data_IF_194870333450
#
_entry.id   IF_194870333450
#
_cell.length_a   1.000
_cell.length_b   1.000
_cell.length_c   1.000
_cell.angle_alpha   90.00
_cell.angle_beta   90.00
_cell.angle_gamma   90.00
#
_symmetry.space_group_name_H-M   'P 1'
#
loop_
_entity.id
_entity.type
_entity.pdbx_description
1 polymer ?
#
# COMPACT_ATOMS: atom_id res chain seq x y z
N UNK A 1 7.23 -8.41 -27.72
CA UNK A 1 8.11 -7.58 -27.24
C UNK A 1 9.03 -8.28 -26.88
N UNK A 2 10.41 -7.97 -26.79
CA UNK A 2 11.63 -8.91 -26.28
C UNK A 2 11.55 -8.69 -24.83
N UNK A 3 11.75 -9.77 -24.16
CA UNK A 3 11.58 -9.52 -22.51
C UNK A 3 12.68 -9.26 -22.30
N UNK A 4 11.95 -8.34 -21.01
CA UNK A 4 13.05 -6.93 -20.13
C UNK A 4 13.31 -7.85 -19.29
N UNK A 5 14.43 -7.34 -18.41
CA UNK A 5 15.42 -8.37 -16.88
C UNK A 5 14.98 -7.11 -15.77
N UNK A 6 13.80 -7.08 -14.96
CA UNK A 6 13.39 -6.09 -14.16
C UNK A 6 13.98 -6.99 -12.64
N UNK A 7 14.53 -5.64 -12.03
CA UNK A 7 14.86 -5.73 -10.29
C UNK A 7 13.79 -4.64 -9.74
N UNK A 8 13.04 -5.71 -8.59
CA UNK A 8 12.01 -5.24 -7.98
C UNK A 8 12.43 -4.99 -6.85
N UNK A 9 12.45 -3.95 -6.03
CA UNK A 9 12.72 -3.48 -4.43
C UNK A 9 11.35 -3.13 -3.86
N UNK A 10 10.66 -3.96 -3.04
CA UNK A 10 9.48 -3.46 -2.72
C UNK A 10 9.20 -3.69 -0.73
N UNK A 11 8.53 -3.19 0.19
CA UNK A 11 8.50 -3.65 1.22
C UNK A 11 7.87 -4.85 1.61
N UNK A 12 6.36 -5.14 0.87
CA UNK A 12 5.27 -5.88 0.98
C UNK A 12 4.94 -6.25 -0.36
N UNK A 13 5.39 -8.09 -0.08
CA UNK A 13 4.78 -8.97 -1.73
C UNK A 13 3.98 -10.30 -1.03
N UNK A 14 3.17 -10.85 -1.74
CA UNK A 14 2.55 -11.74 -1.61
C UNK A 14 3.13 -12.38 -1.21
N UNK A 15 3.13 -13.53 0.32
CA UNK A 15 1.62 -13.49 1.02
C UNK A 15 1.32 -12.45 1.49
N UNK A 16 2.01 -11.64 1.70
CA UNK A 16 1.55 -10.51 2.35
C UNK A 16 0.57 -9.73 2.10
N UNK A 17 -0.60 -9.48 2.91
CA UNK A 17 -1.61 -8.89 2.69
C UNK A 17 -1.77 -6.95 2.70
N UNK A 18 -0.65 -6.39 3.16
CA UNK A 18 -0.33 -4.65 2.89
C UNK A 18 -1.05 -4.70 1.41
N UNK A 19 -1.50 -3.55 1.31
CA UNK A 19 -2.47 -2.54 -0.07
C UNK A 19 -0.91 -2.60 -0.91
N UNK A 20 0.15 -2.04 -0.63
CA UNK A 20 1.03 -1.78 -2.29
C UNK A 20 1.84 -3.16 -1.80
N UNK A 21 1.39 -4.09 -0.97
CA UNK A 21 2.12 -5.57 -1.51
C UNK A 21 1.12 -6.41 -2.25
N UNK A 22 0.22 -5.57 -2.38
CA UNK A 22 -1.27 -6.15 -3.42
C UNK A 22 -0.95 -5.61 -4.52
N UNK A 23 -0.85 -4.81 -4.54
CA UNK A 23 0.04 -3.74 -6.17
C UNK A 23 1.12 -4.46 -6.92
N UNK A 24 2.04 -4.61 -5.70
CA UNK A 24 3.38 -5.02 -6.69
C UNK A 24 3.49 -6.65 -6.90
N UNK A 25 2.46 -7.22 -5.90
CA UNK A 25 2.24 -8.61 -6.82
C UNK A 25 1.91 -8.57 -7.98
N UNK A 26 0.81 -7.98 -7.89
CA UNK A 26 -0.03 -7.92 -9.20
C UNK A 26 0.68 -7.04 -10.67
N UNK A 27 1.37 -6.28 -10.62
CA UNK A 27 2.50 -5.74 -11.01
C UNK A 27 3.84 -6.60 -11.87
N UNK A 28 4.27 -7.69 -10.89
CA UNK A 28 5.48 -8.43 -11.08
C UNK A 28 4.80 -9.79 -11.90
N UNK A 29 3.51 -10.09 -11.05
CA UNK A 29 2.67 -11.02 -12.05
C UNK A 29 2.38 -10.72 -13.47
N UNK A 30 2.21 -9.58 -13.81
CA UNK A 30 1.63 -9.27 -15.11
C UNK A 30 3.11 -8.81 -15.69
N UNK A 31 3.86 -8.49 -15.37
CA UNK A 31 4.92 -8.54 -15.95
C UNK A 31 5.50 -9.81 -16.48
N UNK A 32 5.78 -11.13 -15.56
CA UNK A 32 5.73 -12.18 -15.64
C UNK A 32 5.14 -12.74 -17.08
N UNK A 33 4.14 -12.39 -16.97
CA UNK A 33 3.08 -12.84 -17.52
C UNK A 33 3.15 -12.28 -19.19
N UNK A 34 3.85 -10.92 -19.23
CA UNK A 34 3.66 -10.00 -20.28
C UNK A 34 5.88 -11.21 -20.53
N UNK A 35 5.99 -11.71 -20.54
CA UNK A 35 7.79 -12.38 -20.59
C UNK A 35 8.36 -11.53 -20.52
N UNK A 36 8.19 -11.05 -19.38
CA UNK A 36 9.59 -10.30 -18.35
C UNK A 36 10.22 -10.99 -17.46
N UNK A 37 11.46 -11.10 -17.27
CA UNK A 37 12.08 -11.80 -16.20
C UNK A 37 12.07 -10.93 -15.14
N UNK A 38 10.99 -11.33 -13.80
CA UNK A 38 10.95 -9.97 -13.04
C UNK A 38 12.40 -10.99 -11.63
N UNK A 39 12.55 -10.32 -10.71
CA UNK A 39 13.90 -10.37 -9.52
C UNK A 39 12.93 -9.15 -8.66
N UNK A 40 12.54 -10.35 -7.44
CA UNK A 40 12.03 -9.08 -6.42
C UNK A 40 12.59 -9.48 -4.80
N UNK A 41 13.24 -8.20 -4.69
CA UNK A 41 13.80 -8.07 -2.99
C UNK A 41 12.61 -7.17 -1.95
N UNK A 42 12.39 -8.48 -1.49
CA UNK A 42 11.06 -7.97 -0.20
C UNK A 42 11.24 -8.27 1.09
N UNK A 43 10.64 -8.07 1.88
CA UNK A 43 10.64 -8.38 3.25
C UNK A 43 9.70 -9.65 3.37
N UNK A 44 10.42 -10.84 4.56
CA UNK A 44 9.18 -11.38 5.37
C UNK A 44 7.82 -11.42 5.41
N UNK A 45 7.03 -11.88 5.15
CA UNK A 45 5.86 -11.34 5.21
C UNK A 45 5.26 -11.06 7.02
N UNK A 46 4.99 -9.84 7.59
CA UNK A 46 4.76 -9.33 8.62
C UNK A 46 4.08 -8.01 8.80
N UNK A 47 2.81 -8.14 7.74
CA UNK A 47 2.06 -6.37 7.84
C UNK A 47 0.93 -7.16 8.76
N UNK A 48 0.08 -7.61 8.73
CA UNK A 48 -0.79 -8.29 9.89
C UNK A 48 -0.53 -8.09 10.92
N UNK A 49 0.09 -8.36 11.76
CA UNK A 49 0.48 -8.41 13.26
C UNK A 49 1.40 -7.92 13.65
N UNK A 50 2.40 -7.10 12.69
CA UNK A 50 3.74 -6.40 12.75
C UNK A 50 4.88 -7.70 13.41
N UNK A 51 4.34 -8.80 13.35
CA UNK A 51 5.84 -9.75 13.42
C UNK A 51 5.72 -10.65 12.23
N UNK A 52 6.90 -11.28 12.43
CA UNK A 52 6.91 -12.32 11.23
C UNK A 52 5.91 -13.00 11.20
N UNK A 53 5.13 -13.68 10.25
CA UNK A 53 4.12 -14.66 10.68
C UNK A 53 4.80 -15.83 10.47
N UNK A 54 4.08 -16.88 11.12
CA UNK A 54 4.63 -17.72 11.92
C UNK A 54 5.10 -19.02 10.72
N UNK A 55 4.67 -19.74 10.16
CA UNK A 55 5.40 -19.98 8.72
C UNK A 55 6.55 -20.11 8.53
N UNK A 56 6.90 -18.15 8.85
CA UNK A 56 8.08 -18.01 8.18
C UNK A 56 9.03 -17.62 8.72
N UNK A 57 8.95 -18.00 10.12
CA UNK A 57 10.01 -17.69 11.12
C UNK A 57 11.17 -18.83 11.04
N UNK A 58 10.67 -20.17 10.49
CA UNK A 58 11.99 -21.03 10.14
C UNK A 58 12.52 -21.19 9.32
N UNK A 59 12.43 -20.35 8.47
CA UNK A 59 12.73 -20.26 6.62
C UNK A 59 14.31 -19.74 6.90
N UNK A 60 15.01 -20.86 6.52
CA UNK A 60 16.57 -19.91 6.57
C UNK A 60 17.18 -19.16 5.80
N UNK A 61 18.42 -18.48 5.86
CA UNK A 61 18.58 -17.40 5.05
C UNK A 61 19.04 -18.29 3.59
N UNK A 62 19.13 -19.81 3.44
CA UNK A 62 19.35 -20.09 2.07
C UNK A 62 18.18 -20.55 1.22
N UNK A 63 16.83 -20.73 2.69
CA UNK A 63 15.64 -20.83 1.32
C UNK A 63 14.79 -19.73 1.65
N UNK A 64 15.11 -18.38 1.53
CA UNK A 64 14.67 -17.10 1.60
C UNK A 64 14.75 -16.53 0.25
N UNK A 65 15.29 -17.01 -1.06
CA UNK A 65 15.74 -17.00 -2.64
C UNK A 65 14.85 -18.03 -3.03
N UNK A 66 13.67 -18.00 -3.47
CA UNK A 66 12.88 -19.21 -3.92
C UNK A 66 13.11 -18.64 -5.79
N UNK A 67 12.70 -19.54 -6.82
CA UNK A 67 12.38 -19.07 -8.19
C UNK A 67 11.23 -19.57 -8.32
N UNK A 68 10.70 -18.39 -9.13
CA UNK A 68 9.63 -18.79 -10.17
C UNK A 68 9.28 -18.68 -11.66
N UNK A 69 8.42 -19.07 -11.97
CA UNK A 69 8.39 -18.95 -13.57
C UNK A 69 8.72 -17.66 -14.07
N UNK A 70 8.55 -16.90 -13.80
CA UNK A 70 9.38 -15.49 -13.95
C UNK A 70 10.85 -14.80 -13.64
N UNK A 71 11.16 -15.66 -12.81
CA UNK A 71 12.72 -15.20 -12.13
C UNK A 71 12.54 -15.57 -10.95
N UNK A 72 12.51 -14.80 -9.58
CA UNK A 72 13.29 -14.66 -8.49
C UNK A 72 12.66 -14.27 -7.41
N UNK A 73 12.02 -14.61 -5.93
CA UNK A 73 11.59 -13.60 -4.39
C UNK A 73 12.74 -14.01 -3.98
N UNK A 74 13.68 -12.79 -3.27
CA UNK A 74 14.57 -12.55 -1.96
C UNK A 74 13.21 -12.60 -0.90
N UNK A 75 13.63 -12.80 -0.40
CA UNK A 75 12.83 -12.52 1.00
C UNK A 75 13.95 -11.90 2.48
N UNK A 76 14.12 -10.71 3.41
CA UNK A 76 14.51 -10.47 3.92
C UNK A 76 14.12 -10.16 5.40
N UNK A 77 14.53 -10.27 6.25
CA UNK A 77 14.01 -9.62 7.72
C UNK A 77 13.40 -8.23 7.78
N UNK A 78 12.11 -8.09 7.88
CA UNK A 78 11.87 -6.38 8.30
C UNK A 78 12.44 -5.97 9.11
N UNK A 79 13.07 -6.37 10.08
CA UNK A 79 13.46 -5.81 11.75
C UNK A 79 12.29 -5.10 12.02
N UNK A 80 11.46 -5.85 12.52
CA UNK A 80 10.32 -5.28 12.82
C UNK A 80 10.72 -4.81 14.45
N UNK A 81 10.64 -3.82 14.59
CA UNK A 81 10.46 -3.76 16.36
C UNK A 81 9.53 -3.54 17.24
N UNK A 82 9.48 -4.52 18.37
CA UNK A 82 8.76 -4.84 19.45
C UNK A 82 8.36 -3.65 19.78
N UNK A 83 8.60 -2.78 19.64
CA UNK A 83 7.75 -1.34 20.27
C UNK A 83 7.38 0.18 19.57
N UNK A 84 6.17 -0.14 19.16
CA UNK A 84 5.79 1.47 18.83
C UNK A 84 6.43 2.80 18.82
N UNK A 85 6.69 2.95 20.04
CA UNK A 85 6.78 4.17 20.78
C UNK A 85 8.61 4.19 20.55
N UNK A 86 9.30 3.57 20.11
CA UNK A 86 10.99 3.77 20.05
C UNK A 86 11.41 4.03 18.63
N UNK A 87 10.99 5.11 17.87
CA UNK A 87 11.17 5.82 17.07
C UNK A 87 12.83 5.69 16.41
N UNK A 88 14.02 5.43 17.51
CA UNK A 88 15.21 5.35 17.08
C UNK A 88 15.27 3.41 16.45
N UNK A 89 14.82 2.80 17.44
CA UNK A 89 14.71 1.26 16.65
C UNK A 89 13.82 1.30 15.68
N UNK A 90 12.76 2.04 14.94
CA UNK A 90 12.22 1.93 13.66
C UNK A 90 13.14 2.19 12.61
N UNK A 91 13.77 3.16 13.51
CA UNK A 91 14.70 3.90 12.04
C UNK A 91 15.49 2.71 11.86
N UNK A 92 16.48 2.49 12.68
CA UNK A 92 17.40 1.19 12.67
C UNK A 92 17.01 0.30 11.83
N UNK A 93 15.65 -0.47 12.07
CA UNK A 93 15.21 -1.06 11.59
C UNK A 93 14.90 -1.00 9.67
N UNK A 94 14.30 0.04 9.56
CA UNK A 94 14.46 0.72 7.83
C UNK A 94 16.06 0.82 7.37
N UNK A 95 16.56 1.33 7.99
CA UNK A 95 18.20 0.91 7.62
C UNK A 95 18.33 -0.34 7.46
N UNK A 96 18.28 -1.45 8.90
CA UNK A 96 19.12 -2.50 8.44
C UNK A 96 18.09 -3.54 7.10
N UNK A 97 17.00 -3.37 7.16
CA UNK A 97 16.16 -3.59 5.97
C UNK A 97 16.68 -2.97 4.37
N UNK A 98 16.76 -1.51 4.41
CA UNK A 98 17.03 -0.94 3.40
C UNK A 98 18.63 -1.54 2.48
N UNK A 99 19.83 -1.43 4.00
CA UNK A 99 20.97 -1.63 3.58
C UNK A 99 20.83 -3.61 3.16
N UNK A 100 20.31 -4.35 3.63
CA UNK A 100 20.10 -6.20 3.50
C UNK A 100 19.97 -5.78 2.17
N UNK A 101 18.44 -4.94 2.21
CA UNK A 101 17.84 -5.24 0.19
C UNK A 101 18.83 -4.31 -0.85
N UNK A 102 19.52 -3.40 -0.86
CA UNK A 102 20.61 -3.24 -1.80
C UNK A 102 21.31 -3.86 -1.76
N UNK A 103 22.38 -5.17 -0.51
CA UNK A 103 23.10 -6.28 -1.11
C UNK A 103 22.32 -7.89 -1.46
N UNK A 104 21.28 -7.59 -1.19
CA UNK A 104 20.40 -8.28 -2.15
C UNK A 104 20.41 -8.07 -3.43
N UNK A 105 19.23 -7.22 -3.51
CA UNK A 105 19.65 -6.75 -5.18
C UNK A 105 20.79 -6.72 -6.18
N UNK A 106 22.19 -6.30 -5.73
CA UNK A 106 23.09 -6.40 -6.27
C UNK A 106 23.58 -7.82 -6.30
N UNK A 107 22.99 -8.74 -5.66
CA UNK A 107 23.32 -10.16 -6.07
C UNK A 107 22.64 -10.90 -6.23
N UNK A 108 21.17 -10.34 -6.77
CA UNK A 108 20.15 -11.09 -7.89
C UNK A 108 21.27 -12.53 -9.02
N UNK A 109 20.77 -12.90 -9.20
CA UNK A 109 21.51 -13.78 -10.50
C UNK A 109 20.07 -13.95 -11.49
N UNK A 110 20.16 -12.98 -12.40
CA UNK A 110 19.87 -12.42 -13.88
C UNK A 110 20.05 -13.38 -14.69
N UNK A 111 19.53 -13.90 -15.56
CA UNK A 111 19.58 -14.43 -17.20
C UNK A 111 21.14 -13.55 -17.71
N UNK A 112 21.11 -12.41 -17.42
CA UNK A 112 21.65 -11.45 -18.41
C UNK A 112 21.72 -9.89 -17.46
N UNK A 113 22.04 -8.75 -18.32
CA UNK A 113 21.98 -7.53 -17.48
C UNK A 113 20.75 -7.17 -17.24
N UNK A 114 20.42 -6.60 -15.64
CA UNK A 114 18.96 -5.87 -15.51
C UNK A 114 18.86 -4.42 -16.41
N UNK A 115 17.53 -4.58 -17.22
CA UNK A 115 17.09 -3.67 -17.79
C UNK A 115 16.59 -1.98 -17.14
N UNK A 116 15.88 -2.38 -15.47
CA UNK A 116 15.08 -1.52 -15.03
C UNK A 116 15.30 -1.97 -13.69
N UNK A 117 15.68 -1.11 -12.67
CA UNK A 117 15.28 -1.18 -11.51
C UNK A 117 14.38 -0.32 -10.76
N UNK A 118 13.12 -0.88 -10.36
CA UNK A 118 11.68 -0.34 -9.65
C UNK A 118 12.04 -0.46 -8.13
N UNK A 119 11.51 0.80 -7.92
CA UNK A 119 11.66 0.54 -6.48
C UNK A 119 10.78 1.48 -5.79
N UNK A 120 9.68 1.13 -4.44
CA UNK A 120 8.43 1.35 -4.28
C UNK A 120 8.77 2.19 -3.00
N UNK A 121 8.01 3.28 -2.70
CA UNK A 121 7.32 4.51 -1.63
C UNK A 121 6.21 4.32 -1.73
N UNK A 122 5.52 4.13 0.36
CA UNK A 122 6.77 4.21 0.97
C UNK A 122 7.17 2.86 1.46
N UNK A 123 8.27 2.36 2.14
CA UNK A 123 9.42 3.82 2.29
C UNK A 123 10.29 4.47 1.97
N UNK A 124 10.25 5.71 1.63
CA UNK A 124 11.67 6.41 1.04
C UNK A 124 12.68 6.19 0.93
N UNK A 125 13.28 4.78 2.36
CA UNK A 125 14.67 4.83 2.65
C UNK A 125 14.58 4.06 0.79
N UNK A 126 13.68 3.52 0.70
CA UNK A 126 13.97 2.05 -0.72
C UNK A 126 14.10 3.31 -1.84
N UNK A 127 13.88 4.22 -1.94
CA UNK A 127 14.54 4.94 -3.37
C UNK A 127 16.08 5.18 -3.06
N UNK A 128 16.86 5.28 -2.09
CA UNK A 128 17.73 5.13 -2.36
C UNK A 128 18.45 3.41 -2.37
N UNK A 129 17.95 3.13 -1.87
CA UNK A 129 18.12 1.24 -2.06
C UNK A 129 18.44 1.24 -3.46
N UNK A 130 17.17 1.60 -4.18
CA UNK A 130 16.97 1.18 -5.26
C UNK A 130 17.93 1.70 -6.39
N UNK A 131 17.96 3.02 -5.92
CA UNK A 131 19.38 4.10 -6.77
C UNK A 131 20.37 3.43 -6.47
N UNK A 132 21.09 2.83 -5.26
CA UNK A 132 22.51 2.39 -4.96
C UNK A 132 22.33 0.74 -5.72
N UNK A 133 21.49 0.19 -6.06
CA UNK A 133 21.28 -0.96 -7.00
C UNK A 133 21.42 -0.70 -8.37
N UNK A 134 20.61 0.27 -8.50
CA UNK A 134 20.12 0.40 -10.17
C UNK A 134 21.88 0.98 -10.94
N UNK A 135 22.41 1.76 -9.86
CA UNK A 135 24.07 2.34 -9.70
C UNK A 135 24.60 1.29 -10.21
N UNK A 136 24.70 0.31 -9.41
CA UNK A 136 26.03 -0.95 -9.05
C UNK A 136 25.32 -1.81 -10.69
N UNK A 137 24.01 -2.10 -10.95
CA UNK A 137 23.71 -3.01 -11.77
C UNK A 137 23.94 -2.09 -13.28
N UNK A 138 24.07 -1.13 -13.08
CA UNK A 138 24.22 0.31 -14.15
C UNK A 138 22.43 -0.20 -14.72
N UNK A 139 21.64 0.22 -14.57
CA UNK A 139 20.04 0.18 -14.89
C UNK A 139 19.86 1.16 -14.84
N UNK A 140 18.97 1.73 -15.05
CA UNK A 140 17.84 3.22 -14.82
C UNK A 140 16.57 3.13 -13.50
N UNK A 141 16.99 4.10 -12.49
CA UNK A 141 15.68 3.47 -11.71
C UNK A 141 14.31 3.86 -11.96
N UNK A 142 13.31 3.36 -11.60
CA UNK A 142 12.00 3.80 -11.74
C UNK A 142 11.38 3.70 -10.46
N UNK A 143 10.81 4.72 -9.70
CA UNK A 143 10.54 5.00 -8.60
C UNK A 143 8.92 5.15 -8.38
N UNK A 144 8.18 4.08 -8.11
CA UNK A 144 7.32 3.95 -8.15
C UNK A 144 6.53 4.25 -6.36
N UNK A 145 5.76 5.44 -6.83
CA UNK A 145 5.50 5.98 -5.50
C UNK A 145 3.39 5.84 -5.19
N UNK A 146 3.25 5.39 -4.16
CA UNK A 146 1.96 4.96 -3.79
C UNK A 146 1.42 5.81 -2.40
N UNK A 147 1.71 6.58 -1.97
CA UNK A 147 1.16 7.38 -1.03
C UNK A 147 2.27 8.93 -1.32
N UNK A 148 1.58 10.11 -0.28
CA UNK A 148 2.00 11.22 -0.50
C UNK A 148 2.73 11.30 0.99
N UNK A 149 3.70 10.10 1.13
CA UNK A 149 4.63 10.57 2.45
C UNK A 149 6.02 10.92 1.93
N UNK A 150 6.45 12.08 2.29
CA UNK A 150 6.11 12.34 3.97
C UNK A 150 5.14 13.86 4.44
N UNK A 151 4.85 14.10 3.25
CA UNK A 151 3.60 15.37 3.47
C UNK A 151 2.64 14.81 4.13
N UNK A 152 1.84 13.42 3.94
CA UNK A 152 0.80 13.92 4.78
C UNK A 152 0.94 13.02 6.05
N UNK A 153 2.35 12.43 6.54
CA UNK A 153 2.37 12.16 7.98
C UNK A 153 3.01 13.66 8.85
N UNK A 154 3.11 14.44 7.69
CA UNK A 154 3.54 16.08 8.70
C UNK A 154 1.75 16.58 8.50
N UNK A 155 1.49 16.98 7.50
CA UNK A 155 0.20 17.79 7.59
C UNK A 155 -1.12 16.95 8.76
N UNK A 156 -0.67 15.55 8.87
CA UNK A 156 -1.52 14.79 10.48
C UNK A 156 -0.98 15.38 11.53
N UNK A 157 0.20 15.54 11.81
CA UNK A 157 0.49 15.93 13.01
C UNK A 157 1.73 14.59 13.31
N UNK A 158 1.52 13.22 12.44
CA UNK A 158 2.23 11.91 12.43
C UNK A 158 3.77 12.57 12.79
N UNK A 159 4.69 13.30 12.29
CA UNK A 159 5.74 13.51 12.25
C UNK A 159 6.05 15.13 12.48
N UNK A 160 6.45 15.52 13.84
CA UNK A 160 6.17 16.71 14.39
C UNK A 160 7.55 16.88 14.37
N UNK A 161 9.04 15.85 14.75
CA UNK A 161 10.13 16.37 15.14
C UNK A 161 10.78 17.32 13.31
N UNK A 162 11.10 18.25 13.70
CA UNK A 162 11.58 19.42 12.86
C UNK A 162 13.13 18.80 12.15
N UNK A 163 14.06 17.93 12.83
CA UNK A 163 14.95 17.20 12.50
C UNK A 163 14.27 15.96 11.12
N UNK A 164 13.33 15.54 11.72
CA UNK A 164 12.92 14.53 10.77
C UNK A 164 12.43 14.71 9.85
N UNK A 165 11.67 15.66 9.81
CA UNK A 165 10.94 16.19 8.69
C UNK A 165 11.75 17.08 7.75
N UNK A 166 12.98 17.32 7.97
CA UNK A 166 14.48 18.01 7.56
C UNK A 166 14.71 16.50 6.31
N UNK A 167 15.10 15.54 7.10
CA UNK A 167 15.63 14.39 6.82
C UNK A 167 14.87 14.06 5.81
N UNK A 168 13.96 13.68 5.67
CA UNK A 168 12.69 13.04 5.46
C UNK A 168 12.40 13.78 3.92
N UNK A 169 12.71 14.96 3.86
CA UNK A 169 12.13 15.99 2.54
C UNK A 169 13.36 15.75 1.33
N UNK A 170 14.94 16.10 2.82
CA UNK A 170 15.82 15.25 1.54
C UNK A 170 15.99 14.25 1.34
N UNK A 171 15.47 13.11 1.46
CA UNK A 171 15.62 12.07 1.05
C UNK A 171 14.27 11.97 -0.60
N UNK A 172 13.59 11.84 -0.08
CA UNK A 172 12.23 12.50 -1.20
C UNK A 172 13.09 13.41 -2.11
N UNK A 173 13.57 14.14 -1.79
CA UNK A 173 14.03 15.24 -3.27
C UNK A 173 15.29 14.94 -3.63
N UNK A 174 16.14 13.57 -2.90
CA UNK A 174 17.09 13.17 -3.63
C UNK A 174 16.71 11.73 -4.31
N UNK A 175 15.75 11.17 -3.84
CA UNK A 175 15.29 10.12 -4.87
C UNK A 175 15.00 10.20 -5.89
N UNK A 176 14.10 11.56 -5.79
CA UNK A 176 12.90 12.00 -7.53
C UNK A 176 14.32 12.53 -8.19
N UNK A 177 15.27 13.11 -7.56
CA UNK A 177 16.48 13.68 -8.81
C UNK A 177 17.24 12.68 -9.33
N UNK A 178 17.12 11.48 -8.38
CA UNK A 178 18.08 10.35 -8.90
C UNK A 178 17.03 9.26 -9.79
N UNK A 179 15.70 9.10 -9.68
CA UNK A 179 15.23 8.78 -10.49
C UNK A 179 15.12 9.05 -11.93
N UNK A 180 14.63 8.04 -12.90
CA UNK A 180 15.30 8.46 -14.19
C UNK A 180 13.48 8.61 -14.63
N UNK A 181 12.46 7.91 -13.85
CA UNK A 181 10.99 7.85 -14.23
C UNK A 181 10.37 7.82 -12.42
N UNK A 182 9.41 8.02 -12.39
CA UNK A 182 9.10 8.36 -11.42
C UNK A 182 7.23 7.93 -11.84
N UNK A 183 6.63 6.69 -11.14
CA UNK A 183 5.37 6.71 -11.42
C UNK A 183 4.24 7.09 -10.52
N UNK A 184 3.15 7.44 -10.58
CA UNK A 184 2.52 8.03 -9.25
C UNK A 184 1.01 7.58 -9.88
N UNK A 185 0.01 7.47 -9.01
CA UNK A 185 -1.63 6.87 -9.10
C UNK A 185 -2.59 7.52 -9.79
N UNK A 186 -2.05 9.24 -9.18
CA UNK A 186 -2.87 9.93 -9.99
C UNK A 186 -2.45 11.48 -10.01
N UNK A 187 -3.40 12.14 -10.95
CA UNK A 187 -2.84 13.58 -11.11
C UNK A 187 -2.47 14.50 -10.43
N UNK A 188 -3.18 14.32 -9.40
CA UNK A 188 -3.10 15.50 -8.02
C UNK A 188 -1.64 15.00 -7.50
N UNK A 189 -1.20 13.56 -7.29
CA UNK A 189 0.47 13.03 -6.71
C UNK A 189 1.33 13.93 -7.74
N UNK A 190 0.58 13.79 -8.86
CA UNK A 190 1.64 13.55 -10.04
C UNK A 190 2.10 15.25 -9.97
N UNK A 191 1.17 15.99 -9.87
CA UNK A 191 1.24 17.60 -9.84
C UNK A 191 1.92 18.07 -8.17
N UNK A 192 1.50 17.16 -7.16
CA UNK A 192 2.01 17.51 -5.95
C UNK A 192 4.02 17.58 -5.90
N UNK A 193 4.36 15.80 -6.78
CA UNK A 193 5.90 15.34 -7.17
C UNK A 193 6.22 16.36 -7.85
N UNK A 194 5.91 17.08 -8.94
CA UNK A 194 5.90 17.92 -10.00
C UNK A 194 6.71 19.24 -9.58
N UNK A 195 5.73 19.59 -8.55
CA UNK A 195 6.20 20.74 -8.00
C UNK A 195 7.24 20.93 -6.61
N UNK A 196 7.62 19.51 -6.66
CA UNK A 196 9.08 19.45 -5.85
C UNK A 196 10.34 18.81 -6.73
N UNK A 197 10.17 18.64 -7.97
CA UNK A 197 11.31 18.19 -9.40
C UNK A 197 11.81 19.75 -9.90
N UNK A 198 10.88 20.60 -10.29
CA UNK A 198 11.13 21.78 -10.89
C UNK A 198 11.25 21.03 -12.44
N UNK A 199 12.77 21.30 -13.42
CA UNK A 199 12.40 21.19 -14.48
C UNK A 199 12.52 19.96 -15.08
N UNK A 200 12.12 18.84 -14.34
CA UNK A 200 12.55 17.51 -14.55
C UNK A 200 10.72 16.97 -14.32
N UNK A 201 9.59 17.62 -14.92
CA UNK A 201 8.64 17.37 -14.72
C UNK A 201 8.06 16.45 -15.61
N UNK A 202 8.34 16.12 -16.93
CA UNK A 202 8.61 14.99 -17.44
C UNK A 202 9.20 13.74 -17.14
N UNK A 203 9.99 13.39 -16.34
CA UNK A 203 9.71 11.93 -15.45
C UNK A 203 8.90 11.51 -14.55
N UNK A 204 7.55 12.55 -14.18
CA UNK A 204 6.63 11.73 -13.50
C UNK A 204 5.13 11.37 -14.86
N UNK A 205 5.11 10.47 -14.59
CA UNK A 205 4.15 9.61 -15.23
C UNK A 205 2.93 9.12 -14.49
N UNK A 206 1.87 8.99 -14.91
CA UNK A 206 0.81 8.77 -14.37
C UNK A 206 0.26 7.50 -14.62
N UNK A 207 0.34 6.10 -13.46
CA UNK A 207 -0.33 4.76 -13.95
C UNK A 207 -1.05 4.70 -12.76
N UNK A 208 -2.13 4.56 -13.04
CA UNK A 208 -3.98 4.52 -12.22
C UNK A 208 -3.51 2.94 -11.34
N UNK A 209 -3.63 2.92 -9.72
CA UNK A 209 -3.91 1.10 -9.73
C UNK A 209 -5.17 1.13 -10.44
N UNK A 210 -4.46 -0.48 -10.67
CA UNK A 210 -6.02 -0.84 -11.44
C UNK A 210 -6.62 -2.23 -10.13
N UNK A 211 -7.49 -2.72 -10.82
CA UNK A 211 -8.47 -3.51 -9.49
C UNK A 211 -9.13 -5.11 -10.33
N UNK A 212 -8.59 -6.03 -9.81
CA UNK A 212 -9.53 -7.57 -10.23
C UNK A 212 -10.33 -7.17 -10.82
N UNK A 213 -10.77 -6.95 -12.32
CA UNK A 213 -12.12 -6.79 -13.20
C UNK A 213 -12.51 -8.50 -13.20
N UNK A 214 -12.09 -9.15 -13.15
CA UNK A 214 -12.28 -10.59 -13.38
C UNK A 214 -13.28 -11.16 -11.54
N UNK A 215 -12.66 -10.90 -10.71
CA UNK A 215 -12.82 -10.81 -9.38
C UNK A 215 -14.61 -9.69 -9.14
N UNK A 216 -13.55 -8.49 -9.37
CA UNK A 216 -14.99 -7.09 -9.00
C UNK A 216 -15.79 -7.41 -10.44
N UNK A 217 -16.99 -7.69 -10.31
CA UNK A 217 -17.59 -7.68 -11.20
C UNK A 217 -18.95 -7.11 -10.37
N UNK A 218 -19.85 -6.37 -11.43
CA UNK A 218 -21.51 -6.06 -10.80
C UNK A 218 -22.26 -7.08 -10.29
N UNK A 219 -22.89 -7.63 -9.56
CA UNK A 219 -23.56 -8.36 -8.55
C UNK A 219 -24.90 -7.57 -8.55
N UNK A 220 -25.92 -8.41 -8.09
CA UNK A 220 -27.30 -8.07 -7.78
C UNK A 220 -27.13 -7.60 -6.46
N UNK A 221 -27.96 -6.46 -5.85
CA UNK A 221 -27.58 -5.69 -4.23
C UNK A 221 -28.36 -7.11 -3.37
N UNK A 222 -29.08 -7.43 -3.99
CA UNK A 222 -29.47 -8.72 -3.20
C UNK A 222 -28.72 -9.70 -2.31
N UNK A 223 -27.16 -9.68 -2.22
CA UNK A 223 -26.32 -10.52 -1.80
C UNK A 223 -26.72 -11.61 -0.48
N UNK A 224 -25.89 -12.36 -0.29
CA UNK A 224 -25.84 -13.11 0.99
C UNK A 224 -25.05 -12.52 2.57
N UNK A 225 -24.71 -11.32 1.74
CA UNK A 225 -23.66 -10.45 2.68
C UNK A 225 -24.57 -9.73 3.44
N UNK A 226 -26.01 -9.15 2.17
CA UNK A 226 -26.86 -8.14 2.77
C UNK A 226 -27.46 -9.21 3.95
N UNK A 227 -27.98 -10.60 3.94
CA UNK A 227 -28.77 -11.41 4.34
C UNK A 227 -28.29 -11.03 6.01
N UNK A 228 -26.90 -11.64 6.00
CA UNK A 228 -25.94 -11.89 7.35
C UNK A 228 -26.09 -10.89 7.95
N UNK A 229 -26.03 -9.56 7.36
CA UNK A 229 -26.22 -8.50 8.23
C UNK A 229 -27.61 -7.80 8.63
N UNK A 230 -28.23 -8.45 8.39
CA UNK A 230 -29.82 -8.27 8.89
C UNK A 230 -30.30 -7.24 8.02
N UNK A 231 -30.13 -7.01 6.78
CA UNK A 231 -30.40 -5.57 6.14
C UNK A 231 -31.75 -5.94 5.41
N UNK A 232 -32.62 -5.21 5.47
CA UNK A 232 -33.78 -5.60 4.16
C UNK A 232 -33.96 -4.89 2.80
N UNK A 233 -34.69 -4.40 2.43
CA UNK A 233 -35.04 -4.13 1.16
C UNK A 233 -34.27 -2.84 0.92
N UNK A 234 -33.98 -1.74 2.08
CA UNK A 234 -33.95 -0.49 1.82
C UNK A 234 -32.51 0.41 1.48
N UNK A 235 -32.48 1.69 0.94
CA UNK A 235 -30.74 1.68 0.07
C UNK A 235 -29.89 0.89 0.97
N UNK A 236 -29.01 1.14 0.84
CA UNK A 236 -27.55 1.25 1.92
C UNK A 236 -26.85 1.87 1.36
N UNK A 237 -26.42 2.81 2.51
CA UNK A 237 -25.07 3.74 2.46
C UNK A 237 -23.90 2.83 2.68
N UNK A 238 -22.69 3.00 2.38
CA UNK A 238 -22.27 2.02 3.00
C UNK A 238 -20.82 2.56 2.48
N UNK A 239 -19.59 2.31 4.05
CA UNK A 239 -18.42 2.56 3.56
C UNK A 239 -17.69 1.22 3.91
N UNK A 240 -16.76 0.79 3.03
CA UNK A 240 -16.28 -0.31 3.18
C UNK A 240 -13.97 -0.10 3.09
N UNK A 241 -13.69 -0.14 3.96
CA UNK A 241 -12.24 0.19 4.27
C UNK A 241 -12.01 0.25 6.05
N UNK A 242 -10.62 0.68 6.06
CA UNK A 242 -9.85 0.91 7.28
C UNK A 242 -10.46 1.72 8.31
N UNK A 243 -11.07 1.48 9.50
CA UNK A 243 -12.28 2.36 10.41
C UNK A 243 -10.48 3.22 10.91
N UNK A 244 -10.19 3.83 10.48
CA UNK A 244 -9.23 5.26 10.90
C UNK A 244 -9.75 6.34 11.38
N UNK A 245 -8.55 7.13 12.25
CA UNK A 245 -9.25 8.81 12.15
C UNK A 245 -8.80 9.40 11.19
N UNK A 246 -7.84 9.54 10.30
CA UNK A 246 -8.27 9.64 9.10
C UNK A 246 -9.46 10.07 8.27
N UNK A 247 -9.88 9.11 8.27
CA UNK A 247 -11.53 9.02 7.45
C UNK A 247 -12.35 9.62 8.68
N UNK A 248 -13.63 10.60 8.14
CA UNK A 248 -14.81 11.54 8.95
C UNK A 248 -15.97 10.47 8.83
N UNK A 249 -15.69 9.37 9.73
CA UNK A 249 -16.80 8.18 9.87
C UNK A 249 -17.95 8.65 10.82
N UNK A 250 -17.60 9.64 11.55
CA UNK A 250 -18.71 10.41 12.38
C UNK A 250 -19.51 11.08 11.89
N UNK A 251 -19.58 11.73 10.47
CA UNK A 251 -20.31 12.08 9.29
C UNK A 251 -21.09 10.57 9.02
N UNK A 252 -21.05 9.66 9.06
CA UNK A 252 -21.87 8.61 8.54
C UNK A 252 -23.14 8.14 9.21
N UNK A 253 -22.48 8.82 10.61
CA UNK A 253 -23.43 8.24 12.08
C UNK A 253 -24.47 8.89 12.30
N UNK A 254 -23.99 10.31 11.69
CA UNK A 254 -25.01 11.85 11.85
C UNK A 254 -25.31 11.65 10.59
N UNK A 255 -25.52 11.03 9.44
CA UNK A 255 -25.95 10.68 8.71
C UNK A 255 -27.37 9.63 8.69
N UNK A 256 -26.82 8.54 9.56
CA UNK A 256 -27.46 7.30 9.83
C UNK A 256 -28.93 8.26 11.18
N UNK A 257 -28.31 8.83 11.74
CA UNK A 257 -29.16 9.58 12.58
C UNK A 257 -30.59 10.49 11.74
N UNK A 258 -29.91 10.92 10.60
CA UNK A 258 -30.59 11.89 9.84
C UNK A 258 -31.65 11.55 8.63
N UNK A 259 -31.35 9.80 8.30
CA UNK A 259 -31.61 9.19 7.61
C UNK A 259 -32.19 8.21 8.23
N UNK A 260 -32.99 7.87 8.71
CA UNK A 260 -33.77 6.47 9.09
C UNK A 260 -34.63 5.78 8.89
N UNK A 261 -35.03 6.38 7.23
CA UNK A 261 -35.34 5.17 5.74
C UNK A 261 -34.20 4.94 5.26
N UNK A 262 -32.94 4.93 4.89
CA UNK A 262 -31.62 4.27 5.02
C UNK A 262 -31.37 3.22 5.83
N UNK A 263 -30.80 2.24 5.39
CA UNK A 263 -29.62 1.50 5.94
C UNK A 263 -28.31 1.98 5.58
N UNK A 264 -27.56 1.68 6.80
CA UNK A 264 -26.24 2.18 6.75
C UNK A 264 -24.85 1.12 7.15
N UNK A 265 -23.87 1.04 6.17
CA UNK A 265 -22.96 0.02 6.82
C UNK A 265 -21.16 0.54 7.08
N UNK A 266 -20.71 0.40 7.94
CA UNK A 266 -19.47 0.64 8.07
C UNK A 266 -18.76 -0.87 8.43
N UNK A 267 -18.44 -1.28 6.89
CA UNK A 267 -17.51 -2.45 7.09
C UNK A 267 -16.60 -2.34 6.85
N UNK A 268 -15.58 -2.80 7.92
CA UNK A 268 -13.79 -2.71 8.12
C UNK A 268 -13.27 -3.09 9.50
N UNK A 269 -12.54 -2.83 9.59
CA UNK A 269 -11.88 -2.04 11.44
C UNK A 269 -10.37 -1.38 11.06
N UNK A 270 -9.92 -0.66 12.10
CA UNK A 270 -8.84 0.06 12.38
C UNK A 270 -9.37 0.42 14.00
N UNK A 271 -8.01 1.46 14.51
CA UNK A 271 -7.94 2.12 15.47
C UNK A 271 -9.35 3.03 16.25
N UNK A 272 -10.03 3.59 15.24
CA UNK A 272 -11.06 4.22 15.50
C UNK A 272 -12.64 3.34 15.86
N UNK A 273 -12.66 2.03 15.51
CA UNK A 273 -13.77 1.64 15.29
C UNK A 273 -14.58 1.21 17.02
N UNK A 274 -13.93 1.21 18.09
CA UNK A 274 -14.73 1.22 19.39
C UNK A 274 -15.07 2.60 19.46
N UNK A 275 -14.43 3.71 19.51
CA UNK A 275 -15.01 4.62 19.85
C UNK A 275 -15.78 5.01 18.44
N UNK A 276 -16.41 5.19 17.43
CA UNK A 276 -17.32 5.31 16.57
C UNK A 276 -18.66 4.25 16.92
N UNK A 277 -18.51 2.94 17.21
CA UNK A 277 -19.44 2.00 17.83
C UNK A 277 -19.97 2.46 19.22
N UNK A 278 -19.48 3.47 19.90
CA UNK A 278 -19.67 4.40 21.24
C UNK A 278 -20.58 5.05 20.55
N UNK A 279 -20.46 5.74 20.12
CA UNK A 279 -21.13 7.01 19.06
C UNK A 279 -22.48 6.34 18.52
N UNK A 280 -22.22 5.45 17.72
CA UNK A 280 -23.26 5.42 17.21
C UNK A 280 -24.80 4.15 17.84
N UNK A 281 -24.23 3.96 19.37
CA UNK A 281 -25.22 3.86 20.28
C UNK A 281 -26.75 4.78 20.01
N UNK A 282 -27.30 4.01 19.95
CA UNK A 282 -28.75 4.20 19.49
C UNK A 282 -29.72 4.61 18.35
N UNK A 283 -28.22 4.77 17.43
CA UNK A 283 -28.56 4.19 15.81
C UNK A 283 -29.43 2.60 15.21
N UNK A 284 -30.11 3.22 15.37
CA UNK A 284 -30.71 1.88 14.88
C UNK A 284 -30.66 1.26 13.13
N UNK A 285 -30.61 1.98 12.23
CA UNK A 285 -29.91 1.53 10.98
C UNK A 285 -28.90 1.97 10.58
N UNK A 286 -27.60 1.76 11.46
CA UNK A 286 -26.40 1.35 11.27
C UNK A 286 -25.77 0.35 12.00
N UNK A 287 -25.01 -0.71 10.52
CA UNK A 287 -24.49 -1.99 10.81
C UNK A 287 -22.94 -1.97 10.59
N UNK A 288 -22.51 -2.21 11.88
CA UNK A 288 -20.35 -2.80 11.47
C UNK A 288 -20.33 -3.65 11.14
N UNK A 289 -19.90 -4.14 10.04
CA UNK A 289 -19.91 -5.23 9.40
C UNK A 289 -17.96 -5.41 9.72
N UNK A 290 -17.78 -6.51 10.16
CA UNK A 290 -16.17 -6.99 10.21
C UNK A 290 -15.17 -7.17 8.60
N UNK A 291 -14.42 -6.91 8.96
CA UNK A 291 -13.07 -7.71 7.63
C UNK A 291 -13.46 -8.71 6.81
N UNK A 292 -14.07 -8.68 5.82
CA UNK A 292 -14.34 -9.84 4.89
C UNK A 292 -12.81 -10.16 4.25
N UNK A 293 -13.35 -11.54 3.61
CA UNK A 293 -12.08 -12.15 3.01
C UNK A 293 -12.17 -11.34 1.12
N UNK A 294 -11.15 -11.30 0.84
CA UNK A 294 -10.75 -10.32 -0.57
C UNK A 294 -11.22 -11.32 -1.54
N UNK A 295 -11.58 -12.44 -1.64
CA UNK A 295 -12.62 -13.04 -2.43
C UNK A 295 -14.29 -13.02 -2.21
N UNK A 296 -14.71 -12.08 -0.99
CA UNK A 296 -16.58 -11.72 -1.03
C UNK A 296 -15.95 -10.17 -1.44
N UNK A 297 -15.25 -9.46 -1.76
CA UNK A 297 -15.24 -8.22 -2.24
C UNK A 297 -16.05 -7.69 -2.93
N UNK A 298 -16.21 -8.30 -4.15
CA UNK A 298 -17.66 -7.70 -5.14
C UNK A 298 -18.99 -8.03 -4.32
N UNK A 299 -18.75 -8.90 -3.65
CA UNK A 299 -20.30 -9.09 -2.62
C UNK A 299 -20.42 -7.86 -1.89
N UNK A 300 -19.50 -7.69 -1.33
CA UNK A 300 -19.48 -6.58 -0.05
C UNK A 300 -19.63 -5.29 -1.49
N UNK A 301 -19.23 -5.01 -1.78
CA UNK A 301 -19.59 -3.71 -2.34
C UNK A 301 -20.81 -3.94 -3.31
N UNK A 302 -21.23 -5.16 -3.92
CA UNK A 302 -22.56 -4.78 -4.24
C UNK A 302 -23.41 -4.48 -3.10
N UNK A 303 -23.71 -5.21 -2.09
CA UNK A 303 -24.58 -5.16 -0.43
C UNK A 303 -24.69 -3.38 -0.70
N UNK A 304 -24.07 -2.33 -1.14
CA UNK A 304 -23.82 -0.87 -0.81
C UNK A 304 -24.22 -0.57 -2.02
N UNK A 305 -25.79 0.55 -1.94
CA UNK A 305 -26.55 0.93 -3.07
C UNK A 305 -25.26 2.22 -3.18
N UNK A 306 -24.98 2.78 -1.86
CA UNK A 306 -24.15 4.02 -2.60
C UNK A 306 -22.73 4.15 -1.44
N UNK A 307 -21.47 4.28 -2.03
CA UNK A 307 -20.23 4.09 -1.30
C UNK A 307 -19.80 5.48 -1.02
N UNK A 308 -19.56 5.58 0.22
CA UNK A 308 -19.09 7.03 0.66
C UNK A 308 -17.42 6.57 1.11
N UNK A 309 -16.46 7.42 0.24
CA UNK A 309 -15.45 7.40 0.68
C UNK A 309 -14.67 8.97 1.26
N UNK A 310 -14.84 9.02 2.61
CA UNK A 310 -15.16 10.27 3.54
C UNK A 310 -13.19 10.58 3.99
N UNK A 311 -12.77 11.29 3.78
CA UNK A 311 -11.59 11.92 4.05
C UNK A 311 -11.75 13.39 5.01
N UNK A 312 -11.01 13.09 6.35
CA UNK A 312 -11.36 14.96 7.40
C UNK A 312 -10.34 16.01 6.34
N UNK A 313 -11.07 16.82 6.32
CA UNK A 313 -10.74 18.40 5.93
C UNK A 313 -9.04 18.59 6.13
N UNK A 314 -8.61 18.61 5.15
CA UNK A 314 -7.08 18.46 4.80
C UNK A 314 -5.88 18.07 4.26
N UNK A 315 -6.84 16.59 4.64
CA UNK A 315 -6.06 15.50 3.97
C UNK A 315 -6.76 14.97 2.74
N UNK A 316 -7.06 15.50 1.45
CA UNK A 316 -7.65 15.45 0.35
C UNK A 316 -6.92 16.44 -0.58
N UNK A 317 -5.88 17.36 -0.20
CA UNK A 317 -5.20 18.14 -1.10
C UNK A 317 -3.67 17.64 -1.53
N UNK A 318 -3.35 16.55 -1.20
CA UNK A 318 -2.05 16.13 -1.34
C UNK A 318 -1.71 15.54 -2.50
#
# INVERSE_FOLDING_TARGET
>A
MSGLRILVVCPHFAPDTAPTGVVMTRIVSELGAAGHEVHVVTTLPWYRDHRIEEDWQRVTWKDRTRPTEWGSVTRLNPFAGSDKRNLFRRALGFIGFSSTAAVAGIRVRSSGRIDAVIAMSPPLTLGLTGWFVALWRRAPLVFNIQDVFPDAAIETGAITNRFVIVVARLLEKSTYALSKRITVLSDDLADNVRAKIGRRRDRVVVIPNFVDTENIRPLSRMTSYREELGLGERPVVMYAGNIGYSQSLELLVEAARALPHLDFVINGNGSARTTLEVEARGVSNLVFGDFQPAERLAEVLATGDVHVVPLRRGLGRV
#
